data_IF_228365986816
#
_entry.id   IF_228365986816
#
_cell.length_a   1.000
_cell.length_b   1.000
_cell.length_c   1.000
_cell.angle_alpha   90.00
_cell.angle_beta   90.00
_cell.angle_gamma   90.00
#
_symmetry.space_group_name_H-M   'P 1'
#
loop_
_entity.id
_entity.type
_entity.pdbx_description
1 polymer ?
#
# COMPACT_ATOMS: atom_id res chain seq x y z
N UNK A 1 3.16 -46.36 13.82
CA UNK A 1 2.48 -45.20 13.40
C UNK A 1 0.99 -44.63 12.97
N UNK A 2 0.48 -44.27 13.65
CA UNK A 2 -1.21 -43.97 13.64
C UNK A 2 -0.85 -42.32 13.24
N UNK A 3 -2.34 -42.47 11.79
CA UNK A 3 -2.31 -41.01 11.57
C UNK A 3 -2.85 -39.41 12.66
N UNK A 4 -1.92 -39.53 13.97
CA UNK A 4 -2.25 -38.41 14.59
C UNK A 4 -1.01 -38.18 15.73
N UNK A 5 0.43 -38.59 14.46
CA UNK A 5 1.51 -39.03 15.50
C UNK A 5 2.13 -38.26 16.23
N UNK A 6 1.84 -38.59 17.94
CA UNK A 6 2.25 -38.18 18.99
C UNK A 6 3.85 -39.10 19.33
N UNK A 7 4.78 -38.52 19.82
CA UNK A 7 5.66 -39.38 20.52
C UNK A 7 6.01 -39.45 21.90
N UNK A 8 6.11 -40.23 22.32
CA UNK A 8 5.50 -40.84 24.19
C UNK A 8 6.82 -41.23 24.76
N UNK A 9 7.50 -40.57 25.58
CA UNK A 9 8.45 -40.92 26.41
C UNK A 9 7.76 -41.75 27.96
N UNK A 10 7.70 -43.11 27.68
CA UNK A 10 7.01 -43.49 29.20
C UNK A 10 7.79 -43.15 30.67
N UNK A 11 8.89 -43.16 30.55
CA UNK A 11 9.76 -43.44 31.35
C UNK A 11 9.66 -42.19 32.48
N UNK A 12 8.96 -40.61 31.88
CA UNK A 12 8.83 -40.04 32.16
C UNK A 12 7.69 -39.20 31.76
N UNK A 13 6.49 -40.05 31.06
CA UNK A 13 5.06 -39.92 30.80
C UNK A 13 5.12 -38.40 29.85
N UNK A 14 6.47 -38.20 29.07
CA UNK A 14 6.00 -36.73 28.17
C UNK A 14 5.64 -37.12 27.24
N UNK A 15 4.92 -35.95 26.61
CA UNK A 15 4.02 -36.51 24.78
C UNK A 15 4.49 -35.19 23.84
N UNK A 16 4.97 -35.55 23.16
CA UNK A 16 5.31 -34.25 22.22
C UNK A 16 4.35 -34.53 21.14
N UNK A 17 3.69 -33.59 20.62
CA UNK A 17 2.38 -34.05 19.72
C UNK A 17 2.55 -32.65 18.73
N UNK A 18 2.11 -33.14 17.48
CA UNK A 18 1.99 -31.94 15.84
C UNK A 18 0.66 -31.50 16.52
N UNK A 19 0.09 -29.86 16.53
CA UNK A 19 -0.96 -29.35 16.89
C UNK A 19 -1.27 -28.56 15.60
N UNK A 20 -2.72 -28.38 14.97
CA UNK A 20 -3.34 -28.08 13.97
C UNK A 20 -3.44 -26.90 14.08
N UNK A 21 -3.13 -25.85 13.24
CA UNK A 21 -3.39 -24.13 13.01
C UNK A 21 -4.87 -23.62 13.56
N UNK A 22 -5.68 -24.63 13.87
CA UNK A 22 -6.77 -24.10 14.43
C UNK A 22 -6.62 -23.92 16.03
N UNK A 23 -6.86 -22.40 16.44
CA UNK A 23 -6.83 -21.84 17.58
C UNK A 23 -8.25 -22.74 18.88
N UNK A 24 -9.20 -22.49 18.14
CA UNK A 24 -10.20 -22.97 18.88
C UNK A 24 -10.33 -24.15 19.66
N UNK A 25 -9.16 -25.49 18.73
CA UNK A 25 -9.33 -26.48 19.70
C UNK A 25 -7.92 -27.13 20.52
N UNK A 26 -7.16 -25.62 20.51
CA UNK A 26 -5.87 -25.77 21.18
C UNK A 26 -6.19 -24.79 22.87
N UNK A 27 -7.57 -24.55 23.32
CA UNK A 27 -7.57 -24.29 24.66
C UNK A 27 -7.56 -25.63 25.62
N UNK A 28 -6.92 -24.79 26.84
CA UNK A 28 -6.70 -26.34 27.67
C UNK A 28 -6.09 -26.92 27.97
N UNK A 29 -5.00 -27.01 27.06
CA UNK A 29 -3.91 -27.94 27.01
C UNK A 29 -2.60 -27.17 28.29
N UNK A 30 -1.73 -27.66 28.17
CA UNK A 30 -1.27 -27.36 29.75
C UNK A 30 0.36 -27.63 29.29
N UNK A 31 0.92 -27.03 28.24
CA UNK A 31 2.35 -27.40 27.71
C UNK A 31 3.04 -26.75 28.49
N UNK A 32 4.07 -27.54 28.62
CA UNK A 32 5.30 -27.23 29.04
C UNK A 32 6.43 -26.40 28.53
N UNK A 33 6.47 -27.18 26.89
CA UNK A 33 7.14 -26.19 25.80
C UNK A 33 5.98 -26.47 24.58
N UNK A 34 6.34 -25.13 24.11
CA UNK A 34 6.07 -25.03 23.04
C UNK A 34 6.66 -24.36 21.51
N UNK A 35 6.45 -25.13 20.52
CA UNK A 35 7.19 -24.85 19.50
C UNK A 35 5.79 -24.25 18.31
N UNK A 36 6.45 -23.33 18.12
CA UNK A 36 5.69 -22.63 16.69
C UNK A 36 6.45 -22.22 15.57
N UNK A 37 6.18 -22.98 14.67
CA UNK A 37 7.00 -23.02 13.59
C UNK A 37 6.40 -22.19 12.55
N UNK A 38 6.99 -21.87 11.35
CA UNK A 38 6.76 -21.11 10.28
C UNK A 38 5.86 -20.00 10.75
N UNK A 39 6.47 -19.13 11.91
CA UNK A 39 5.20 -17.94 12.29
C UNK A 39 5.04 -17.17 10.91
N UNK A 40 5.99 -16.86 10.01
CA UNK A 40 5.68 -15.68 9.11
C UNK A 40 4.41 -16.16 8.30
N UNK A 41 3.97 -17.58 8.54
CA UNK A 41 2.82 -18.17 7.65
C UNK A 41 1.34 -17.75 8.27
N UNK A 42 1.26 -17.79 9.74
CA UNK A 42 0.43 -17.26 10.53
C UNK A 42 -0.37 -16.14 10.03
N UNK A 43 -1.90 -16.47 10.03
CA UNK A 43 -2.89 -15.31 9.75
C UNK A 43 -3.00 -14.15 10.42
N UNK A 44 -2.78 -14.79 11.97
CA UNK A 44 -3.08 -14.15 12.98
C UNK A 44 -2.29 -14.87 14.09
N UNK A 45 -2.16 -14.14 15.88
CA UNK A 45 -1.56 -14.13 16.55
C UNK A 45 -2.14 -15.34 17.41
N UNK A 46 -3.53 -15.99 16.95
CA UNK A 46 -4.06 -16.35 17.71
C UNK A 46 -3.70 -18.08 18.50
N UNK A 47 -3.02 -18.62 17.79
CA UNK A 47 -2.24 -19.88 18.22
C UNK A 47 -1.35 -19.45 19.17
N UNK A 48 -0.35 -18.72 18.63
CA UNK A 48 0.41 -18.36 19.56
C UNK A 48 0.20 -17.74 20.86
N UNK A 49 -1.14 -16.84 21.03
CA UNK A 49 -1.96 -16.44 22.20
C UNK A 49 -2.56 -17.47 22.94
N UNK A 50 -3.20 -18.39 22.56
CA UNK A 50 -3.96 -19.52 23.23
C UNK A 50 -2.59 -20.38 23.61
N UNK A 51 -1.45 -20.88 22.64
CA UNK A 51 -0.83 -22.00 23.03
C UNK A 51 0.33 -20.93 24.43
N UNK A 52 0.51 -19.68 24.21
CA UNK A 52 1.05 -18.90 25.13
C UNK A 52 -0.04 -19.25 26.74
N UNK A 53 -1.13 -18.59 27.19
CA UNK A 53 -2.40 -18.83 27.72
C UNK A 53 -2.03 -20.26 28.86
N UNK A 54 -1.77 -20.89 27.80
CA UNK A 54 -2.03 -22.72 28.41
C UNK A 54 -1.11 -23.16 28.92
N UNK A 55 0.15 -22.09 29.19
CA UNK A 55 1.39 -22.52 29.80
C UNK A 55 1.41 -21.72 31.30
N UNK A 56 0.60 -21.43 31.40
CA UNK A 56 0.56 -20.54 33.07
C UNK A 56 0.33 -21.39 33.88
N UNK A 57 0.19 -22.37 33.74
CA UNK A 57 0.22 -23.58 35.15
C UNK A 57 1.38 -24.62 35.56
N UNK A 58 2.33 -23.96 34.62
CA UNK A 58 3.58 -24.87 34.59
C UNK A 58 4.77 -23.95 35.04
N UNK A 59 5.87 -24.57 36.19
CA UNK A 59 6.85 -23.81 36.54
C UNK A 59 7.86 -23.20 36.04
N UNK A 60 8.37 -23.48 35.11
CA UNK A 60 9.02 -23.15 33.85
C UNK A 60 9.20 -23.32 32.63
N UNK A 61 7.75 -22.51 31.68
CA UNK A 61 7.39 -23.03 30.82
C UNK A 61 8.52 -22.53 29.52
N UNK A 62 8.54 -23.40 27.86
CA UNK A 62 9.29 -22.64 27.25
C UNK A 62 8.35 -22.16 25.92
N UNK A 63 8.43 -21.34 25.58
CA UNK A 63 7.58 -20.91 24.05
C UNK A 63 9.34 -20.83 22.78
N UNK A 64 8.83 -21.42 21.74
CA UNK A 64 10.14 -21.29 20.60
C UNK A 64 9.27 -20.59 19.70
N UNK A 65 10.05 -19.55 18.88
CA UNK A 65 9.19 -19.65 17.72
C UNK A 65 10.51 -19.52 16.59
N UNK A 66 10.30 -20.18 16.05
CA UNK A 66 11.03 -20.74 14.50
C UNK A 66 10.39 -20.10 13.11
N UNK A 67 11.04 -19.48 12.34
CA UNK A 67 10.59 -18.54 11.26
C UNK A 67 11.50 -18.46 10.67
N UNK A 68 10.91 -17.58 9.55
CA UNK A 68 11.93 -17.31 8.29
C UNK A 68 10.97 -15.71 8.28
N UNK A 69 11.35 -14.63 6.98
CA UNK A 69 11.06 -13.88 6.61
C UNK A 69 9.89 -14.09 5.60
N UNK A 70 8.78 -13.42 5.53
CA UNK A 70 7.42 -14.10 4.74
C UNK A 70 7.35 -12.45 4.10
N UNK A 71 6.35 -12.75 3.16
CA UNK A 71 5.44 -11.42 2.60
C UNK A 71 4.68 -10.88 3.29
N UNK A 72 3.84 -11.16 4.00
CA UNK A 72 3.03 -10.36 5.00
C UNK A 72 4.01 -9.59 5.95
N UNK A 73 4.33 -7.87 6.39
CA UNK A 73 4.46 -6.81 6.69
C UNK A 73 3.52 -6.40 7.75
N UNK A 74 2.37 -6.99 7.46
CA UNK A 74 1.71 -6.41 8.29
C UNK A 74 0.50 -7.50 9.13
N UNK A 75 1.56 -8.96 9.07
CA UNK A 75 1.85 -10.14 9.90
C UNK A 75 2.21 -10.46 11.10
N UNK A 76 1.79 -11.30 12.47
CA UNK A 76 1.71 -10.66 13.75
C UNK A 76 3.28 -11.11 13.42
N UNK A 77 3.84 -12.16 13.14
CA UNK A 77 5.41 -12.53 12.69
C UNK A 77 6.13 -11.39 12.78
N UNK A 78 5.69 -10.26 11.70
CA UNK A 78 6.61 -9.04 11.71
C UNK A 78 6.86 -8.46 12.56
N UNK A 79 5.73 -8.07 13.14
CA UNK A 79 5.31 -7.54 13.97
C UNK A 79 6.26 -7.71 15.59
N UNK A 80 6.12 -9.17 15.77
CA UNK A 80 6.55 -9.38 16.36
C UNK A 80 8.20 -9.07 16.79
N UNK A 81 8.93 -10.07 15.14
CA UNK A 81 10.34 -9.60 15.11
C UNK A 81 10.56 -8.11 15.13
N UNK A 82 9.79 -7.04 15.00
CA UNK A 82 10.00 -5.86 14.82
C UNK A 82 10.10 -5.27 16.36
N UNK A 83 9.25 -5.72 17.04
CA UNK A 83 9.77 -5.72 18.71
C UNK A 83 11.21 -6.14 19.05
N UNK A 84 11.37 -7.61 18.82
CA UNK A 84 12.33 -8.23 19.41
C UNK A 84 13.89 -7.13 18.60
N UNK A 85 13.85 -6.72 17.12
CA UNK A 85 14.71 -6.05 16.95
C UNK A 85 15.17 -4.25 17.79
N UNK A 86 13.89 -4.04 18.44
CA UNK A 86 13.86 -2.97 19.48
C UNK A 86 14.64 -3.12 20.81
N UNK A 87 14.55 -4.78 21.05
CA UNK A 87 14.66 -4.99 22.44
C UNK A 87 16.33 -5.15 21.93
N UNK A 88 16.73 -5.94 20.97
CA UNK A 88 18.25 -5.84 20.63
C UNK A 88 19.29 -4.99 20.57
N UNK A 89 18.64 -3.57 19.99
CA UNK A 89 18.80 -2.31 20.20
C UNK A 89 18.61 -1.82 21.48
N UNK A 90 18.47 -2.33 22.27
CA UNK A 90 18.25 -1.58 23.54
C UNK A 90 16.99 -0.29 23.59
N UNK A 91 15.90 -0.36 23.01
CA UNK A 91 15.06 0.53 23.31
C UNK A 91 14.08 0.13 24.19
N UNK A 92 14.05 -1.12 25.08
CA UNK A 92 13.29 -2.01 26.03
C UNK A 92 14.04 -3.06 26.59
N UNK A 93 14.16 -3.66 27.39
CA UNK A 93 14.86 -4.76 28.37
C UNK A 93 13.55 -5.71 28.32
N UNK A 94 13.91 -7.00 28.25
CA UNK A 94 12.85 -8.15 28.61
C UNK A 94 13.57 -9.05 28.69
N UNK A 95 13.73 -9.79 30.08
CA UNK A 95 15.05 -10.79 30.36
C UNK A 95 14.16 -12.15 30.03
N UNK A 96 13.01 -12.06 29.91
CA UNK A 96 12.04 -13.40 29.37
C UNK A 96 12.20 -14.04 27.80
N UNK A 97 12.94 -12.95 27.01
CA UNK A 97 12.79 -12.96 25.67
C UNK A 97 14.63 -13.15 25.48
N UNK A 98 14.88 -13.91 24.73
CA UNK A 98 15.93 -14.10 23.49
C UNK A 98 15.59 -14.63 22.56
N UNK A 99 16.03 -13.09 21.74
CA UNK A 99 16.13 -12.99 20.15
C UNK A 99 17.55 -13.61 19.54
N UNK A 100 17.08 -14.60 18.15
CA UNK A 100 18.51 -14.70 17.36
C UNK A 100 17.84 -14.22 16.01
N UNK A 101 18.30 -13.30 15.33
CA UNK A 101 18.00 -12.81 14.19
C UNK A 101 19.04 -12.97 13.18
N UNK A 102 18.70 -13.51 12.37
CA UNK A 102 19.75 -14.02 10.86
C UNK A 102 19.09 -13.41 9.78
N UNK A 103 19.58 -11.92 9.01
CA UNK A 103 19.02 -11.51 8.57
C UNK A 103 20.18 -10.42 7.86
N UNK A 104 19.86 -10.41 6.29
CA UNK A 104 20.77 -9.02 5.93
C UNK A 104 20.14 -7.73 6.56
N UNK A 105 20.97 -7.02 6.36
CA UNK A 105 20.91 -5.34 6.75
C UNK A 105 20.28 -4.88 5.78
N UNK A 106 20.54 -4.88 4.53
CA UNK A 106 20.13 -4.22 3.30
C UNK A 106 20.34 -4.50 1.99
N UNK A 107 19.49 -4.48 0.89
CA UNK A 107 19.78 -4.83 -0.04
C UNK A 107 21.23 -4.93 -0.69
N UNK A 108 21.96 -3.75 -0.73
CA UNK A 108 22.93 -3.35 -0.86
C UNK A 108 23.96 -4.18 -0.93
N UNK A 109 24.21 -4.75 0.29
CA UNK A 109 25.59 -5.93 0.31
C UNK A 109 25.34 -6.65 0.24
N UNK A 110 24.54 -6.82 -0.59
CA UNK A 110 24.22 -8.29 -1.42
C UNK A 110 25.67 -9.22 -2.46
N UNK A 111 25.41 -7.54 -3.05
CA UNK A 111 26.70 -7.39 -3.79
C UNK A 111 28.30 -8.06 -3.57
N UNK A 112 28.61 -7.66 -2.40
CA UNK A 112 29.50 -8.70 -1.91
C UNK A 112 28.82 -10.00 -1.15
N UNK A 113 29.43 -11.13 -2.19
CA UNK A 113 29.15 -12.57 -1.15
C UNK A 113 29.78 -12.98 0.00
N UNK A 114 30.95 -12.18 0.87
CA UNK A 114 30.84 -12.68 1.81
C UNK A 114 30.11 -12.23 2.72
N UNK A 115 28.90 -11.42 2.50
CA UNK A 115 28.17 -10.76 3.60
C UNK A 115 26.69 -12.08 3.23
N UNK A 116 26.58 -13.07 2.53
CA UNK A 116 25.15 -13.95 2.30
C UNK A 116 25.43 -14.67 3.86
N UNK A 117 26.57 -15.16 4.52
CA UNK A 117 26.55 -15.53 5.71
C UNK A 117 25.75 -15.04 6.73
N UNK A 118 25.41 -13.65 7.10
CA UNK A 118 24.72 -13.09 8.20
C UNK A 118 22.95 -13.59 8.07
N UNK A 119 22.46 -14.10 6.96
CA UNK A 119 21.04 -14.66 6.55
C UNK A 119 20.86 -16.26 6.55
N UNK A 120 22.32 -16.42 6.30
CA UNK A 120 22.34 -18.22 6.16
C UNK A 120 23.45 -18.39 7.07
N UNK A 121 23.23 -18.91 8.19
CA UNK A 121 23.64 -19.29 9.21
C UNK A 121 24.32 -20.71 8.92
N UNK A 122 23.69 -21.74 8.01
CA UNK A 122 24.27 -22.40 7.85
C UNK A 122 24.94 -22.75 6.53
N UNK A 123 25.78 -21.70 5.74
CA UNK A 123 26.40 -21.22 4.66
C UNK A 123 27.40 -22.41 4.45
N UNK A 124 27.75 -22.90 3.35
CA UNK A 124 28.58 -23.60 2.79
C UNK A 124 28.35 -25.12 3.57
N UNK A 125 27.69 -25.48 4.60
CA UNK A 125 26.96 -26.98 4.80
C UNK A 125 25.93 -27.62 4.16
N UNK A 126 24.53 -26.75 4.63
CA UNK A 126 23.22 -27.61 3.97
C UNK A 126 23.00 -25.91 3.11
N UNK A 127 23.38 -24.99 3.11
CA UNK A 127 23.46 -23.75 1.99
C UNK A 127 24.78 -23.63 1.05
N UNK A 128 24.70 -24.13 -0.11
CA UNK A 128 25.45 -23.82 -1.23
C UNK A 128 25.65 -22.84 -1.71
N UNK A 129 27.12 -22.23 -1.57
CA UNK A 129 27.45 -21.10 -2.50
C UNK A 129 26.91 -20.84 -3.51
N UNK A 130 27.05 -21.64 -4.30
CA UNK A 130 26.72 -21.80 -5.91
C UNK A 130 25.63 -21.93 -6.10
N UNK A 131 24.57 -22.03 -5.16
CA UNK A 131 22.79 -21.76 -5.21
C UNK A 131 22.76 -20.50 -5.05
N UNK A 132 23.28 -19.58 -4.02
CA UNK A 132 23.22 -18.45 -3.82
C UNK A 132 23.41 -17.27 -4.54
N UNK A 133 24.90 -17.76 -5.54
CA UNK A 133 25.21 -16.83 -6.68
C UNK A 133 24.17 -16.90 -7.61
N UNK A 134 23.70 -18.20 -8.10
CA UNK A 134 23.03 -18.47 -9.02
C UNK A 134 21.55 -17.61 -9.17
N UNK A 135 20.89 -17.77 -7.68
CA UNK A 135 19.84 -17.26 -7.31
C UNK A 135 19.88 -15.31 -7.07
N UNK A 136 21.02 -14.89 -6.89
CA UNK A 136 21.78 -13.21 -6.89
C UNK A 136 21.61 -13.03 -8.27
N UNK A 137 22.47 -13.65 -9.07
CA UNK A 137 22.13 -13.75 -11.05
C UNK A 137 20.59 -13.50 -11.29
N UNK A 138 20.39 -14.60 -11.12
CA UNK A 138 18.49 -14.39 -11.33
C UNK A 138 17.54 -13.38 -10.78
N UNK A 139 17.72 -13.21 -9.32
CA UNK A 139 17.21 -11.69 -9.03
C UNK A 139 17.35 -10.56 -9.94
N UNK A 140 18.86 -10.30 -10.57
CA UNK A 140 19.44 -9.65 -11.59
C UNK A 140 18.54 -9.08 -12.74
N UNK A 141 18.64 -10.42 -13.05
CA UNK A 141 17.77 -10.71 -14.30
C UNK A 141 16.71 -11.11 -14.57
N UNK A 142 15.78 -10.97 -13.71
CA UNK A 142 14.43 -11.42 -13.28
C UNK A 142 13.73 -10.83 -11.92
N UNK A 143 13.46 -9.11 -12.12
CA UNK A 143 13.18 -8.69 -11.28
C UNK A 143 12.01 -9.39 -10.87
N UNK A 144 10.99 -9.89 -11.61
CA UNK A 144 10.05 -10.65 -11.33
C UNK A 144 9.41 -11.72 -9.72
N UNK A 145 10.99 -12.17 -9.69
CA UNK A 145 12.13 -13.06 -9.07
C UNK A 145 12.33 -12.51 -7.44
N UNK A 146 12.61 -11.31 -7.72
CA UNK A 146 13.48 -10.62 -6.72
C UNK A 146 12.57 -10.48 -5.48
N UNK A 147 11.76 -10.51 -5.11
CA UNK A 147 11.06 -10.51 -3.52
C UNK A 147 11.15 -11.65 -3.57
N UNK A 148 10.57 -12.54 -4.17
CA UNK A 148 11.07 -14.45 -3.45
C UNK A 148 11.97 -14.68 -3.30
N UNK A 149 13.43 -14.15 -3.84
CA UNK A 149 14.38 -14.83 -3.45
C UNK A 149 15.68 -13.72 -2.53
N UNK A 150 15.04 -12.41 -2.84
CA UNK A 150 15.18 -11.39 -1.63
C UNK A 150 14.57 -11.69 0.28
N UNK A 151 13.49 -12.39 0.04
CA UNK A 151 12.77 -13.21 1.67
C UNK A 151 13.23 -14.57 1.40
N UNK A 152 13.54 -15.68 0.75
CA UNK A 152 13.97 -16.92 0.73
C UNK A 152 15.06 -17.28 0.83
N UNK A 153 16.01 -16.41 -0.01
CA UNK A 153 17.44 -16.75 0.19
C UNK A 153 18.27 -15.69 1.46
N UNK A 154 17.58 -14.60 1.27
CA UNK A 154 18.63 -13.02 1.97
C UNK A 154 18.00 -13.12 3.58
N UNK A 155 16.73 -13.59 4.01
CA UNK A 155 15.73 -13.66 5.00
C UNK A 155 15.15 -12.22 5.18
N UNK A 156 14.89 -11.27 3.95
CA UNK A 156 14.96 -10.17 4.31
C UNK A 156 13.25 -9.64 3.97
N UNK A 157 12.52 -9.29 5.19
CA UNK A 157 11.20 -8.81 4.86
C UNK A 157 11.05 -7.56 3.93
N UNK A 158 10.45 -8.30 2.60
CA UNK A 158 10.16 -7.25 1.59
C UNK A 158 8.83 -7.56 1.27
N UNK A 159 8.18 -6.22 0.72
CA UNK A 159 6.78 -6.62 0.66
C UNK A 159 7.03 -7.39 -1.51
N UNK A 160 6.28 -8.44 -1.67
CA UNK A 160 5.64 -8.80 -2.69
C UNK A 160 4.56 -7.81 -3.31
N UNK A 161 5.20 -6.68 -3.57
CA UNK A 161 4.21 -5.89 -4.63
C UNK A 161 5.29 -5.70 -6.18
N UNK A 162 4.54 -6.20 -6.76
CA UNK A 162 4.77 -5.67 -8.46
C UNK A 162 4.95 -4.00 -7.89
N UNK A 163 6.30 -3.33 -7.48
CA UNK A 163 6.19 -2.05 -6.99
C UNK A 163 5.85 -1.29 -8.12
N UNK A 164 4.43 -0.93 -8.19
CA UNK A 164 4.18 -0.12 -9.57
C UNK A 164 5.05 0.81 -10.20
N UNK A 165 5.36 1.78 -9.38
CA UNK A 165 6.45 2.68 -9.61
C UNK A 165 7.21 3.07 -8.04
N UNK A 166 8.67 2.61 -8.28
CA UNK A 166 9.42 2.63 -7.93
C UNK A 166 9.81 3.85 -7.11
N UNK A 167 10.35 4.01 -6.06
CA UNK A 167 10.41 5.35 -4.98
C UNK A 167 11.46 6.38 -5.67
N UNK A 168 12.64 5.68 -5.85
CA UNK A 168 13.47 6.36 -6.90
C UNK A 168 12.96 7.50 -8.17
N UNK A 169 11.83 6.15 -8.77
CA UNK A 169 11.84 7.27 -10.31
C UNK A 169 10.44 7.96 -9.31
N UNK A 170 9.65 7.40 -8.46
CA UNK A 170 8.66 8.67 -8.30
C UNK A 170 9.29 10.09 -7.82
N UNK A 171 10.48 9.93 -6.68
CA UNK A 171 11.41 10.87 -6.45
C UNK A 171 12.04 11.78 -7.36
N UNK A 172 12.59 10.98 -8.63
CA UNK A 172 12.63 11.81 -9.75
C UNK A 172 12.10 12.77 -10.36
N UNK A 173 10.70 13.01 -9.90
CA UNK A 173 9.61 13.66 -10.64
C UNK A 173 8.98 14.82 -9.80
N UNK A 174 9.99 15.15 -8.91
CA UNK A 174 9.84 16.15 -8.09
C UNK A 174 9.95 17.60 -9.10
N UNK A 175 9.18 18.24 -8.93
CA UNK A 175 9.12 19.06 -9.74
C UNK A 175 10.04 20.67 -9.32
N UNK A 176 10.74 21.28 -10.19
CA UNK A 176 11.48 22.12 -9.89
C UNK A 176 10.54 23.94 -10.20
N UNK A 177 9.13 23.81 -10.64
CA UNK A 177 8.43 24.88 -11.17
C UNK A 177 7.61 25.32 -10.07
N UNK A 178 7.45 26.30 -9.88
CA UNK A 178 6.70 27.18 -8.63
C UNK A 178 5.36 26.92 -8.70
N UNK A 179 4.63 26.40 -7.74
CA UNK A 179 3.01 26.28 -7.95
C UNK A 179 2.45 27.10 -8.12
N UNK A 180 2.87 28.15 -7.36
CA UNK A 180 2.71 29.78 -8.06
C UNK A 180 2.36 30.36 -9.84
N UNK A 181 3.13 29.11 -10.38
CA UNK A 181 3.37 29.80 -12.12
C UNK A 181 2.08 28.87 -12.78
N UNK A 182 1.15 28.10 -12.10
CA UNK A 182 -0.18 27.14 -12.34
C UNK A 182 -1.43 27.93 -12.45
N UNK A 183 -1.07 29.02 -11.99
CA UNK A 183 -2.69 30.28 -11.74
C UNK A 183 -2.76 30.62 -13.10
N UNK A 184 -4.71 30.42 -12.89
CA UNK A 184 -5.37 30.81 -14.12
C UNK A 184 -4.82 29.45 -15.40
N UNK A 185 -3.71 28.91 -15.17
CA UNK A 185 -3.71 27.84 -15.94
C UNK A 185 -4.52 26.54 -16.39
N UNK A 186 -5.10 26.00 -17.20
CA UNK A 186 -6.33 25.38 -17.26
C UNK A 186 -5.49 23.43 -17.01
N UNK A 187 -6.84 23.64 -15.87
CA UNK A 187 -6.58 21.93 -15.41
C UNK A 187 -8.08 21.08 -16.02
N UNK A 188 -6.96 19.54 -15.23
CA UNK A 188 -8.33 18.90 -15.31
C UNK A 188 -8.13 17.83 -13.77
N UNK A 189 -9.20 17.61 -12.99
CA UNK A 189 -9.66 16.93 -11.56
C UNK A 189 -9.93 15.69 -11.83
N UNK A 190 -9.33 15.14 -10.71
CA UNK A 190 -10.14 13.84 -10.56
C UNK A 190 -10.42 13.72 -8.98
N UNK A 191 -11.45 13.59 -8.17
CA UNK A 191 -12.03 13.76 -7.09
C UNK A 191 -12.51 12.45 -6.42
N UNK A 192 -12.05 12.04 -5.89
CA UNK A 192 -12.06 10.17 -4.72
C UNK A 192 -12.61 11.03 -3.81
N UNK A 193 -13.92 10.41 -3.30
CA UNK A 193 -14.51 10.95 -2.38
C UNK A 193 -14.77 9.09 -1.40
N UNK A 194 -14.00 9.55 -0.09
CA UNK A 194 -13.93 7.71 0.57
C UNK A 194 -15.16 7.88 1.29
N UNK A 195 -15.27 6.80 1.73
CA UNK A 195 -17.01 6.95 2.41
C UNK A 195 -16.86 7.87 3.76
N UNK A 196 -17.78 8.06 3.72
CA UNK A 196 -18.45 9.21 4.95
C UNK A 196 -17.28 9.17 6.22
N UNK A 197 -16.56 8.54 6.61
CA UNK A 197 -15.39 8.74 8.03
C UNK A 197 -13.97 8.51 7.80
N UNK A 198 -14.00 8.77 6.08
CA UNK A 198 -12.27 8.42 5.42
C UNK A 198 -12.01 9.56 4.82
N UNK A 199 -10.41 9.23 3.91
CA UNK A 199 -9.38 10.25 3.40
C UNK A 199 -11.03 10.69 2.07
N UNK A 200 -10.85 11.78 1.70
CA UNK A 200 -11.19 12.38 0.54
C UNK A 200 -9.82 12.93 -0.18
N UNK A 201 -9.95 12.58 -1.62
CA UNK A 201 -8.59 13.42 -2.01
C UNK A 201 -9.23 14.59 -3.58
N UNK A 202 -8.94 14.83 -4.16
CA UNK A 202 -9.00 16.26 -5.22
C UNK A 202 -7.10 16.30 -5.80
N UNK A 203 -7.11 15.63 -6.34
CA UNK A 203 -6.14 16.05 -7.88
C UNK A 203 -6.18 16.72 -9.00
N UNK A 204 -5.50 18.00 -9.19
CA UNK A 204 -5.30 18.86 -10.29
C UNK A 204 -4.40 18.40 -11.19
N UNK A 205 -4.44 18.46 -12.32
CA UNK A 205 -3.49 17.83 -13.32
C UNK A 205 -3.44 18.68 -14.60
N UNK A 206 -2.33 19.51 -14.86
CA UNK A 206 -2.16 20.38 -15.32
C UNK A 206 -1.25 20.19 -16.52
N UNK A 207 -1.16 20.49 -17.54
CA UNK A 207 -0.28 19.93 -18.94
C UNK A 207 0.30 21.26 -19.30
N UNK A 208 1.42 22.12 -18.41
CA UNK A 208 2.20 22.92 -18.89
C UNK A 208 3.69 22.70 -18.96
N UNK A 209 4.51 23.20 -20.07
CA UNK A 209 6.19 23.36 -19.74
C UNK A 209 6.42 22.08 -20.37
N UNK A 210 5.77 21.21 -21.46
CA UNK A 210 5.92 19.84 -21.52
C UNK A 210 5.71 18.59 -20.89
N UNK A 211 5.44 19.16 -19.74
CA UNK A 211 5.04 18.48 -18.50
C UNK A 211 3.90 17.78 -17.58
N UNK A 212 2.89 17.26 -17.29
CA UNK A 212 2.06 16.72 -16.06
C UNK A 212 2.63 17.18 -15.00
N UNK A 213 1.25 18.11 -14.73
CA UNK A 213 1.71 18.38 -13.01
C UNK A 213 0.60 18.60 -12.33
N UNK A 214 1.10 17.41 -11.22
CA UNK A 214 0.07 16.84 -9.93
C UNK A 214 -0.12 17.47 -8.93
N UNK A 215 -1.43 18.51 -8.80
CA UNK A 215 -1.28 18.95 -7.62
C UNK A 215 -2.67 18.74 -6.56
N UNK A 216 -2.06 17.87 -5.44
CA UNK A 216 -3.03 17.12 -4.84
C UNK A 216 -3.59 17.87 -3.73
N UNK A 217 -4.87 17.94 -3.18
CA UNK A 217 -5.44 18.52 -2.23
C UNK A 217 -6.55 17.28 -1.30
N UNK A 218 -6.50 16.96 0.01
CA UNK A 218 -6.67 16.02 0.88
C UNK A 218 -7.54 16.63 2.06
N UNK A 219 -8.08 15.46 2.46
CA UNK A 219 -9.47 15.72 3.78
C UNK A 219 -9.00 14.61 4.53
N UNK A 220 -9.70 15.09 5.46
CA UNK A 220 -9.89 13.73 6.66
C UNK A 220 -10.89 14.52 7.96
N UNK A 221 -11.56 13.51 8.04
CA UNK A 221 -12.74 13.96 9.43
C UNK A 221 -12.03 14.10 10.58
N UNK A 222 -12.35 14.78 11.37
CA UNK A 222 -11.88 14.95 13.06
C UNK A 222 -12.12 13.98 13.64
N UNK A 223 -13.18 12.98 13.73
CA UNK A 223 -13.16 12.00 14.49
C UNK A 223 -12.33 10.73 13.48
N UNK A 224 -12.26 10.80 12.38
CA UNK A 224 -11.47 9.49 12.06
C UNK A 224 -9.57 9.82 12.08
N UNK A 225 -9.33 11.44 12.22
CA UNK A 225 -8.14 12.07 12.90
C UNK A 225 -7.91 11.56 14.34
N UNK A 226 -8.83 11.49 15.14
CA UNK A 226 -8.99 11.80 16.63
C UNK A 226 -8.71 10.02 16.66
N UNK A 227 -9.64 9.19 16.27
CA UNK A 227 -9.54 7.54 16.45
C UNK A 227 -8.08 7.19 15.91
N UNK A 228 -7.55 7.85 14.63
CA UNK A 228 -6.01 7.18 14.21
C UNK A 228 -5.26 7.60 15.40
N UNK A 229 -5.32 8.88 16.09
CA UNK A 229 -4.49 9.43 17.20
C UNK A 229 -4.40 8.45 18.24
N UNK A 230 -5.60 8.11 18.59
CA UNK A 230 -5.85 7.24 20.14
C UNK A 230 -5.46 5.69 19.41
N UNK A 231 -5.33 5.57 18.61
CA UNK A 231 -4.75 4.22 17.50
C UNK A 231 -3.03 4.29 17.56
N UNK A 232 -2.71 5.43 18.44
CA UNK A 232 -0.82 5.33 17.43
C UNK A 232 -0.18 5.40 18.89
N UNK A 233 0.81 4.71 19.31
CA UNK A 233 2.33 4.85 18.64
C UNK A 233 2.47 4.94 17.68
N UNK A 234 2.27 4.72 16.64
CA UNK A 234 2.85 4.01 15.48
C UNK A 234 2.39 4.62 13.90
N UNK A 235 1.72 5.89 13.96
CA UNK A 235 1.63 7.11 12.69
C UNK A 235 2.06 8.09 12.68
N UNK A 236 3.15 8.69 13.13
CA UNK A 236 3.85 9.19 13.22
C UNK A 236 3.59 10.68 12.15
N UNK A 237 3.14 10.24 11.02
CA UNK A 237 3.37 11.25 9.62
C UNK A 237 1.99 11.94 9.53
N UNK A 238 0.47 11.63 9.75
CA UNK A 238 -0.55 12.26 9.79
C UNK A 238 -0.67 13.45 10.35
N UNK A 239 -0.22 13.42 12.18
CA UNK A 239 0.19 14.68 12.65
C UNK A 239 1.03 15.59 11.92
N UNK A 240 2.02 15.21 11.59
CA UNK A 240 2.57 15.76 10.40
C UNK A 240 2.34 16.89 9.27
N UNK A 241 1.51 15.91 8.79
CA UNK A 241 0.86 16.73 7.56
C UNK A 241 -0.16 17.92 7.98
N UNK A 242 -0.90 17.16 8.89
CA UNK A 242 -2.22 18.60 9.34
C UNK A 242 -1.03 19.44 9.60
N UNK A 243 -0.13 19.45 10.40
CA UNK A 243 0.61 20.63 10.79
C UNK A 243 1.52 21.43 9.37
N UNK A 244 1.40 20.64 8.69
CA UNK A 244 2.13 21.20 7.51
C UNK A 244 1.42 21.80 6.75
N UNK A 245 -0.21 21.86 6.55
CA UNK A 245 -1.07 22.06 6.15
C UNK A 245 -1.41 21.55 4.99
N UNK A 246 -0.92 19.92 4.65
CA UNK A 246 -1.08 19.38 3.45
C UNK A 246 -2.58 18.54 3.63
N UNK A 247 -2.65 17.99 4.96
CA UNK A 247 -4.09 17.30 5.16
C UNK A 247 -4.51 18.44 5.79
N UNK A 248 -6.27 18.54 5.42
CA UNK A 248 -6.85 19.44 5.86
C UNK A 248 -8.29 18.44 6.67
N UNK A 249 -8.13 18.85 8.31
CA UNK A 249 -8.86 18.18 8.95
C UNK A 249 -10.74 18.88 9.04
N UNK A 250 -11.22 18.33 8.41
CA UNK A 250 -12.86 18.77 8.42
C UNK A 250 -13.60 18.39 9.81
N UNK A 251 -14.03 19.55 10.25
CA UNK A 251 -14.99 19.01 11.61
C UNK A 251 -16.10 18.19 11.45
N UNK A 252 -16.30 17.25 12.88
CA UNK A 252 -17.56 16.62 13.32
C UNK A 252 -16.87 15.09 12.83
N UNK A 253 -17.66 14.00 12.70
CA UNK A 253 -17.97 12.61 12.75
C UNK A 253 -17.42 11.85 11.20
N UNK A 254 -18.07 12.69 10.48
CA UNK A 254 -18.44 12.55 8.67
C UNK A 254 -17.53 13.44 7.69
N UNK A 255 -17.00 13.45 7.03
CA UNK A 255 -16.81 14.06 5.91
C UNK A 255 -17.65 15.10 5.91
N UNK A 256 -17.17 16.72 5.73
CA UNK A 256 -17.82 18.08 5.38
C UNK A 256 -17.66 17.88 4.42
N UNK A 257 -18.66 18.29 3.45
CA UNK A 257 -18.99 18.29 2.23
C UNK A 257 -18.72 19.84 2.10
N UNK A 258 -19.71 20.44 3.06
CA UNK A 258 -19.29 22.14 2.42
C UNK A 258 -17.98 22.54 2.71
N UNK A 259 -17.51 21.96 3.65
CA UNK A 259 -16.08 22.07 3.81
C UNK A 259 -15.01 21.51 2.43
N UNK A 260 -15.18 20.69 1.49
CA UNK A 260 -15.11 20.10 0.36
C UNK A 260 -15.15 21.14 -0.91
N UNK A 261 -16.56 21.61 -0.72
CA UNK A 261 -16.89 22.30 -1.85
C UNK A 261 -16.50 23.65 -2.21
N UNK A 262 -16.25 24.42 -0.72
CA UNK A 262 -16.01 25.70 -1.05
C UNK A 262 -14.26 25.79 -1.06
N UNK A 263 -13.71 24.81 -0.91
CA UNK A 263 -12.07 24.54 -1.19
C UNK A 263 -11.99 24.25 -2.78
N UNK A 264 -13.01 23.54 -3.72
CA UNK A 264 -13.17 23.52 -4.37
C UNK A 264 -13.22 24.98 -5.32
N UNK A 265 -14.77 25.72 -4.82
CA UNK A 265 -15.05 26.77 -5.31
C UNK A 265 -13.50 27.72 -5.05
N UNK A 266 -13.18 27.71 -4.39
CA UNK A 266 -11.67 28.40 -4.77
C UNK A 266 -11.06 28.03 -5.22
N UNK A 267 -10.64 26.87 -5.35
CA UNK A 267 -9.39 26.38 -6.90
C UNK A 267 -10.07 26.62 -7.72
N UNK A 268 -10.98 26.54 -8.26
CA UNK A 268 -12.39 27.15 -9.24
C UNK A 268 -12.14 28.72 -9.80
N UNK A 269 -11.92 29.36 -8.66
CA UNK A 269 -11.61 31.07 -9.01
C UNK A 269 -9.96 31.11 -8.86
N UNK A 270 -9.05 29.93 -8.93
CA UNK A 270 -7.51 30.39 -9.08
C UNK A 270 -7.17 29.46 -9.70
N UNK A 271 -7.88 28.75 -10.72
CA UNK A 271 -7.36 28.05 -11.91
C UNK A 271 -8.33 27.54 -12.86
N UNK A 272 -8.22 27.01 -14.18
CA UNK A 272 -9.18 27.18 -15.55
C UNK A 272 -9.56 25.52 -15.06
N UNK A 273 -10.47 24.99 -14.21
CA UNK A 273 -10.56 23.96 -13.92
C UNK A 273 -11.67 23.21 -15.68
N UNK A 274 -11.34 22.92 -16.12
CA UNK A 274 -12.19 22.25 -17.51
C UNK A 274 -12.96 21.14 -17.09
N UNK A 275 -12.74 20.20 -16.47
CA UNK A 275 -13.32 19.19 -15.79
C UNK A 275 -13.01 18.28 -14.50
N UNK A 276 -14.15 18.29 -13.80
CA UNK A 276 -14.48 17.21 -12.82
C UNK A 276 -14.38 16.30 -12.88
N UNK A 277 -13.68 14.79 -13.21
CA UNK A 277 -13.94 13.34 -12.92
C UNK A 277 -13.99 12.97 -11.21
N UNK A 278 -15.20 12.39 -11.69
CA UNK A 278 -15.41 11.63 -10.25
C UNK A 278 -16.16 9.85 -10.53
N UNK A 279 -15.70 9.37 -9.35
CA UNK A 279 -16.70 7.92 -9.44
C UNK A 279 -17.98 8.60 -9.91
N UNK A 280 -18.63 7.62 -11.05
CA UNK A 280 -20.04 7.53 -11.44
C UNK A 280 -20.55 6.94 -9.87
N UNK A 281 -20.31 6.14 -9.89
CA UNK A 281 -21.22 5.39 -8.03
C UNK A 281 -21.52 5.94 -7.50
N UNK A 282 -20.64 7.27 -7.34
CA UNK A 282 -20.34 7.81 -5.95
C UNK A 282 -21.10 9.26 -6.16
N UNK A 283 -22.69 9.65 -6.47
CA UNK A 283 -23.88 10.15 -6.61
C UNK A 283 -24.35 11.05 -5.24
N UNK A 284 -23.38 11.36 -4.59
CA UNK A 284 -22.77 11.97 -3.28
C UNK A 284 -23.66 13.55 -3.62
N UNK A 285 -23.85 14.13 -2.30
CA UNK A 285 -25.00 15.41 -2.76
C UNK A 285 -23.85 16.53 -2.56
N UNK A 286 -22.86 16.02 -2.39
CA UNK A 286 -21.50 17.33 -3.13
C UNK A 286 -21.46 17.62 -4.27
N UNK A 287 -21.60 16.53 -4.85
CA UNK A 287 -21.55 16.28 -6.63
C UNK A 287 -22.22 16.88 -6.76
N UNK A 288 -24.06 16.98 -6.49
CA UNK A 288 -24.81 17.64 -7.03
C UNK A 288 -24.66 19.50 -6.85
N UNK A 289 -24.28 19.03 -5.88
CA UNK A 289 -24.12 20.79 -5.27
C UNK A 289 -23.06 21.55 -6.16
N UNK A 290 -21.57 20.98 -6.35
CA UNK A 290 -20.55 21.22 -7.22
C UNK A 290 -21.39 21.67 -8.78
N UNK A 291 -22.21 20.74 -9.08
CA UNK A 291 -22.83 20.69 -9.97
C UNK A 291 -23.71 22.09 -10.52
N UNK A 292 -24.55 22.31 -9.55
CA UNK A 292 -25.57 23.47 -9.00
C UNK A 292 -24.67 25.05 -8.96
N UNK A 293 -23.47 24.81 -8.36
CA UNK A 293 -22.53 25.81 -8.21
C UNK A 293 -21.53 26.36 -9.78
N UNK A 294 -21.93 25.41 -10.64
CA UNK A 294 -21.57 25.43 -12.39
C UNK A 294 -20.37 24.82 -12.59
N UNK A 295 -19.97 23.98 -11.87
CA UNK A 295 -18.73 23.25 -12.07
C UNK A 295 -18.80 22.03 -13.25
N UNK A 296 -17.69 21.75 -13.67
CA UNK A 296 -17.80 20.95 -14.95
C UNK A 296 -17.52 19.73 -14.32
N UNK A 297 -19.13 18.86 -13.54
CA UNK A 297 -18.41 17.75 -13.28
C UNK A 297 -18.64 16.30 -14.24
N UNK A 298 -17.94 15.48 -14.31
CA UNK A 298 -17.85 14.18 -14.95
C UNK A 298 -18.13 12.91 -14.33
N UNK A 299 -19.14 11.72 -14.83
CA UNK A 299 -18.74 10.98 -14.11
C UNK A 299 -17.97 9.81 -14.87
N UNK A 300 -17.22 9.45 -14.28
CA UNK A 300 -15.93 8.73 -14.97
C UNK A 300 -16.24 7.15 -13.92
N UNK A 301 -16.31 6.74 -15.25
CA UNK A 301 -16.21 4.93 -14.69
C UNK A 301 -15.26 4.21 -14.75
N UNK A 302 -14.84 3.96 -13.12
CA UNK A 302 -13.82 3.16 -13.09
C UNK A 302 -13.78 1.93 -12.97
N UNK A 303 -14.35 1.19 -14.74
CA UNK A 303 -14.50 -0.14 -15.21
C UNK A 303 -13.06 -0.23 -15.51
N UNK A 304 -12.47 -1.69 -15.95
CA UNK A 304 -10.90 -1.91 -16.29
C UNK A 304 -10.53 -0.89 -17.61
N UNK A 305 -12.15 -1.08 -18.60
CA UNK A 305 -11.64 -0.93 -19.80
C UNK A 305 -11.46 1.00 -19.98
N UNK A 306 -12.10 1.46 -19.28
CA UNK A 306 -11.95 3.05 -19.07
C UNK A 306 -10.80 3.78 -18.21
N UNK A 307 -10.92 2.85 -16.80
CA UNK A 307 -9.33 3.58 -16.19
C UNK A 307 -8.06 2.84 -16.63
N UNK A 308 -7.95 1.68 -17.25
CA UNK A 308 -6.73 1.45 -18.11
C UNK A 308 -5.62 2.25 -18.72
N UNK A 309 -6.53 3.06 -20.17
CA UNK A 309 -5.36 4.01 -20.56
C UNK A 309 -5.13 4.83 -20.10
N UNK A 310 -5.93 5.77 -18.85
CA UNK A 310 -5.14 6.70 -17.73
C UNK A 310 -4.03 6.36 -16.67
N UNK A 311 -4.06 4.73 -16.46
CA UNK A 311 -3.24 4.28 -15.86
C UNK A 311 -1.69 4.04 -16.51
N UNK A 312 -2.02 3.79 -17.25
CA UNK A 312 -1.06 3.32 -18.29
C UNK A 312 -0.26 4.33 -18.45
N UNK A 313 -0.83 5.58 -19.13
CA UNK A 313 -0.18 6.70 -19.04
C UNK A 313 0.41 7.68 -17.87
N UNK A 314 -0.41 7.39 -16.55
CA UNK A 314 0.06 7.69 -15.23
C UNK A 314 1.33 7.47 -14.80
N UNK A 315 1.52 5.88 -15.40
CA UNK A 315 2.39 4.91 -15.21
C UNK A 315 4.18 5.88 -16.59
N UNK A 316 3.58 5.82 -16.95
CA UNK A 316 4.40 6.15 -18.38
C UNK A 316 5.19 7.68 -18.46
N UNK A 317 4.34 8.59 -17.58
CA UNK A 317 4.36 9.64 -17.29
C UNK A 317 5.74 9.78 -16.10
N UNK A 318 5.10 8.68 -15.15
CA UNK A 318 6.47 9.07 -13.76
C UNK A 318 7.71 8.14 -14.36
N UNK A 319 7.86 6.87 -15.24
CA UNK A 319 8.65 6.28 -15.97
C UNK A 319 9.73 7.38 -16.76
N UNK A 320 8.89 8.26 -17.07
CA UNK A 320 9.48 9.00 -18.37
C UNK A 320 10.47 10.42 -17.69
N UNK A 321 9.99 10.42 -16.59
CA UNK A 321 10.52 12.13 -16.23
C UNK A 321 9.38 12.66 -16.32
N UNK A 322 8.47 13.04 -17.21
CA UNK A 322 7.05 13.94 -17.64
C UNK A 322 6.21 14.43 -16.61
N UNK A 323 6.14 13.65 -15.85
CA UNK A 323 5.27 14.05 -14.40
C UNK A 323 6.24 15.02 -13.40
N UNK A 324 5.34 15.48 -12.45
CA UNK A 324 5.64 16.14 -11.22
C UNK A 324 4.81 16.66 -10.14
N UNK A 325 5.32 16.25 -9.27
CA UNK A 325 4.49 16.32 -7.72
C UNK A 325 4.49 17.10 -6.96
N UNK A 326 5.51 17.99 -6.87
CA UNK A 326 5.70 19.01 -6.12
C UNK A 326 6.23 18.98 -4.79
N UNK A 327 6.81 17.11 -4.60
CA UNK A 327 6.98 16.38 -3.42
C UNK A 327 6.30 16.24 -2.67
N UNK A 328 4.87 15.98 -2.70
CA UNK A 328 3.69 15.96 -1.75
C UNK A 328 4.16 14.80 -0.92
N UNK A 329 4.34 14.54 0.22
CA UNK A 329 4.53 13.65 0.74
C UNK A 329 3.43 12.03 1.05
N UNK A 330 1.68 12.98 1.26
CA UNK A 330 1.20 11.96 1.32
C UNK A 330 0.73 11.40 -0.17
N UNK A 331 0.88 12.02 -1.59
CA UNK A 331 0.87 11.17 -2.30
C UNK A 331 2.00 10.69 -2.83
N UNK A 332 2.99 10.59 -1.83
CA UNK A 332 4.16 9.93 -2.18
C UNK A 332 4.01 8.22 -1.52
N UNK A 333 3.27 8.38 -0.33
CA UNK A 333 3.04 7.78 0.46
C UNK A 333 2.20 6.51 -0.04
N UNK A 334 0.91 7.18 -0.75
CA UNK A 334 -0.38 6.38 -1.63
C UNK A 334 0.34 5.76 -2.74
N UNK A 335 1.22 6.60 -3.48
CA UNK A 335 1.98 5.90 -5.00
C UNK A 335 2.60 4.18 -3.95
N UNK A 336 3.23 4.54 -3.02
CA UNK A 336 4.14 3.19 -2.40
C UNK A 336 3.34 2.30 -1.85
N UNK A 337 1.72 2.54 -1.90
CA UNK A 337 1.10 1.17 -1.67
C UNK A 337 0.52 0.99 -2.45
N UNK A 338 0.42 1.57 -3.77
CA UNK A 338 -0.62 0.49 -4.58
C UNK A 338 -0.31 -0.45 -5.50
N UNK A 339 -1.26 -1.25 -5.41
CA UNK A 339 -0.99 -2.39 -6.16
C UNK A 339 -2.43 -2.64 -7.00
N UNK A 340 -1.23 -2.89 -8.54
CA UNK A 340 -2.13 -2.90 -9.67
C UNK A 340 -2.66 -4.31 -10.29
N UNK A 341 -4.13 -4.46 -10.65
CA UNK A 341 -4.17 -5.61 -11.14
C UNK A 341 -3.90 -5.33 -12.76
N UNK A 342 -3.09 -6.42 -13.46
CA UNK A 342 -3.29 -6.87 -14.69
C UNK A 342 -3.91 -7.99 -15.49
N UNK A 343 -4.81 -7.92 -16.31
CA UNK A 343 -5.50 -8.74 -16.95
C UNK A 343 -4.63 -9.24 -18.16
N UNK A 344 -5.08 -10.13 -18.62
CA UNK A 344 -4.67 -10.94 -19.62
C UNK A 344 -4.73 -9.90 -21.27
N UNK A 345 -5.16 -8.83 -21.41
CA UNK A 345 -5.31 -7.75 -22.18
C UNK A 345 -3.85 -7.02 -22.05
N UNK A 346 -3.68 -6.92 -21.13
CA UNK A 346 -2.16 -5.88 -20.71
C UNK A 346 -3.06 -4.65 -20.03
N UNK A 347 -4.32 -5.03 -19.52
CA UNK A 347 -5.19 -3.61 -18.73
C UNK A 347 -4.61 -4.26 -17.59
N UNK A 348 -4.75 -2.34 -17.03
CA UNK A 348 -4.28 -2.37 -15.88
C UNK A 348 -5.09 -1.52 -15.17
N UNK A 349 -5.46 -1.58 -13.41
CA UNK A 349 -6.19 -0.85 -12.57
C UNK A 349 -5.43 -1.29 -11.59
N UNK A 350 -5.41 0.20 -10.67
CA UNK A 350 -4.83 -0.05 -9.16
C UNK A 350 -6.64 -0.91 -8.51
N UNK A 351 -6.35 -1.06 -7.59
CA UNK A 351 -6.85 -1.81 -6.76
C UNK A 351 -6.97 -1.87 -5.44
N UNK A 352 -7.82 -1.06 -4.99
CA UNK A 352 -8.09 -0.39 -3.20
C UNK A 352 -8.05 -1.52 -2.37
N UNK A 353 -8.79 -2.77 -2.72
CA UNK A 353 -9.45 -3.71 -1.66
C UNK A 353 -7.64 -4.71 -1.75
N UNK A 354 -6.95 -4.63 -2.49
CA UNK A 354 -5.40 -5.49 -1.97
C UNK A 354 -4.57 -4.46 -1.60
N UNK A 355 -4.83 -3.32 -1.93
CA UNK A 355 -3.46 -2.36 -0.93
C UNK A 355 -3.46 -1.98 0.05
N UNK A 356 -2.73 -2.45 0.60
CA UNK A 356 -2.46 -2.48 1.93
C UNK A 356 -2.78 -1.15 2.84
N UNK A 357 -2.99 0.07 2.15
CA UNK A 357 -3.28 1.18 2.87
C UNK A 357 -3.95 2.20 1.32
N UNK A 358 -4.03 3.50 2.04
CA UNK A 358 -4.51 4.56 1.20
C UNK A 358 -4.30 4.60 -0.20
N UNK A 359 -4.83 4.88 -1.19
CA UNK A 359 -4.42 4.83 -3.04
C UNK A 359 -5.51 6.22 -3.29
N UNK A 360 -6.27 6.59 -2.57
CA UNK A 360 -7.17 7.95 -3.18
C UNK A 360 -6.60 9.02 -3.44
N UNK A 361 -5.82 9.59 -3.45
CA UNK A 361 -5.21 10.67 -4.12
C UNK A 361 -4.49 9.96 -5.01
N UNK A 362 -4.13 8.63 -5.39
CA UNK A 362 -3.52 8.59 -6.74
C UNK A 362 -4.44 7.79 -7.83
N UNK A 363 -5.86 7.04 -7.31
CA UNK A 363 -6.62 7.06 -8.09
C UNK A 363 -7.49 8.64 -8.47
N UNK A 364 -7.61 9.48 -8.04
CA UNK A 364 -7.71 10.86 -8.09
C UNK A 364 -6.77 11.35 -9.41
N UNK A 365 -5.75 10.90 -9.18
CA UNK A 365 -4.55 11.93 -10.18
C UNK A 365 -4.82 10.86 -11.37
N UNK A 366 -5.52 9.72 -11.31
CA UNK A 366 -5.69 8.91 -12.88
C UNK A 366 -6.93 9.46 -13.14
N UNK A 367 -7.89 9.83 -12.83
CA UNK A 367 -9.35 10.30 -12.88
C UNK A 367 -9.39 11.88 -13.79
N UNK A 368 -7.89 12.33 -13.02
CA UNK A 368 -7.42 14.02 -13.81
C UNK A 368 -7.31 13.26 -15.24
N UNK A 369 -6.14 12.98 -15.30
CA UNK A 369 -5.29 12.44 -16.36
C UNK A 369 -6.57 11.50 -17.22
N UNK A 370 -7.01 11.12 -16.89
CA UNK A 370 -8.80 10.17 -17.71
C UNK A 370 -9.09 11.32 -18.28
N UNK A 371 -9.65 12.45 -17.80
CA UNK A 371 -10.47 13.65 -18.24
C UNK A 371 -9.71 14.50 -19.30
N UNK A 372 -8.57 15.22 -18.65
CA UNK A 372 -7.53 15.44 -20.02
C UNK A 372 -7.36 14.48 -21.15
N UNK A 373 -6.62 13.27 -21.17
CA UNK A 373 -6.89 12.61 -22.41
C UNK A 373 -8.53 11.97 -23.07
N UNK A 374 -9.57 11.98 -22.51
CA UNK A 374 -10.65 12.36 -22.62
C UNK A 374 -11.48 13.42 -23.72
N UNK A 375 -10.42 14.83 -22.92
CA UNK A 375 -10.62 16.39 -24.02
C UNK A 375 -9.83 16.01 -24.99
N UNK A 376 -8.55 15.35 -25.37
CA UNK A 376 -7.54 15.61 -25.94
C UNK A 376 -8.18 14.91 -27.37
N UNK A 377 -9.32 13.85 -27.12
CA UNK A 377 -9.48 13.04 -28.42
C UNK A 377 -10.50 13.81 -28.67
N UNK A 378 -10.22 14.09 -30.26
CA UNK A 378 -11.08 14.79 -31.42
C UNK A 378 -12.91 14.32 -30.78
N UNK A 379 -13.40 15.19 -30.86
CA UNK A 379 -14.86 14.20 -31.20
C UNK A 379 -14.85 13.84 -32.46
N UNK A 380 -15.65 12.13 -32.09
CA UNK A 380 -15.97 11.78 -33.89
C UNK A 380 -16.88 12.78 -34.74
N UNK A 381 -16.64 12.70 -35.67
CA UNK A 381 -17.53 13.51 -36.54
C UNK A 381 -18.77 13.47 -36.30
N UNK A 382 -19.58 14.70 -36.32
CA UNK A 382 -21.17 14.28 -36.08
C UNK A 382 -21.60 13.26 -36.72
N UNK A 383 -22.48 12.08 -36.28
CA UNK A 383 -23.06 11.18 -37.00
C UNK A 383 -23.79 11.80 -38.38
N UNK A 384 -23.89 11.18 -39.24
CA UNK A 384 -24.15 11.25 -40.78
C UNK A 384 -25.39 11.20 -40.51
N UNK A 385 -26.31 10.70 -39.89
CA UNK A 385 -27.60 10.40 -39.06
C UNK A 385 -28.19 12.06 -38.30
N UNK A 386 -27.40 12.69 -37.84
CA UNK A 386 -27.94 14.50 -37.29
C UNK A 386 -27.75 15.23 -38.30
N UNK A 387 -26.96 15.00 -39.47
CA UNK A 387 -26.68 15.97 -40.36
C UNK A 387 -27.46 15.76 -41.68
N UNK A 388 -28.10 14.24 -41.77
CA UNK A 388 -28.85 14.13 -43.15
C UNK A 388 -30.51 13.92 -42.30
N UNK A 389 -31.02 14.55 -42.30
CA UNK A 389 -32.77 14.31 -42.04
C UNK A 389 -33.21 13.16 -43.04
N UNK A 390 -34.30 12.32 -42.31
CA UNK A 390 -35.25 11.30 -42.42
C UNK A 390 -35.24 10.88 -44.13
N UNK A 391 -34.59 10.26 -45.13
CA UNK A 391 -34.72 10.16 -46.03
C UNK A 391 -35.96 9.32 -46.47
N UNK A 392 -37.14 9.63 -46.52
CA UNK A 392 -38.17 9.46 -46.94
C UNK A 392 -38.30 8.61 -48.85
N UNK A 393 -38.29 7.48 -48.65
CA UNK A 393 -38.75 6.79 -50.42
C UNK A 393 -39.74 6.94 -50.79
#
# INVERSE_FOLDING_TARGET
RSAGGSISYEATGSVFKPLSSDANTLDGKNASCTIVDEFHAHKTDEVYAVMKSSMGARRQPLLCIITTAGFNLAGPCFTYRSSAIKMLEGIFEDDALLAMIYTQDSREELSDPVTWVKSNPCFGASVKPEFLEEQYHTMRTKPEQESAILTKNFNLWVQASDIWIADDVWCACRSETPVESLAGCACYAGLDLGSVNDFSSLVLAFHENDRTQLLPFFWIPEEKYRTRREMQRENANIDVWVRQGLLRVTPGNVTDYEVIRRDIARLAGQYDIRKIGYDRWNSSQLVIDLLNDGLPMDGFQQSISNISPPTKEFERLARSGDLEHYGNPILRWMVSNVVVYRDANDNLKPVKNRSPEKIDGVVAAIEAIGEWMSAQRTPPARSIYEERGLRTF
#
